data_IF_297579407326
#
_entry.id   IF_297579407326
#
_cell.length_a   1.000
_cell.length_b   1.000
_cell.length_c   1.000
_cell.angle_alpha   90.00
_cell.angle_beta   90.00
_cell.angle_gamma   90.00
#
_symmetry.space_group_name_H-M   'P 1'
#
loop_
_entity.id
_entity.type
_entity.pdbx_description
1 polymer ?
#
# COMPACT_ATOMS: atom_id res chain seq x y z
N UNK A 1 -3.76 11.19 7.59
CA UNK A 1 -4.67 10.33 7.43
C UNK A 1 -5.01 9.56 5.95
N UNK A 2 -4.96 8.64 6.27
CA UNK A 2 -4.87 7.33 4.62
C UNK A 2 -6.90 7.62 4.35
N UNK A 3 -7.30 8.51 3.32
CA UNK A 3 -8.54 8.15 3.10
C UNK A 3 -8.89 7.66 1.76
N UNK A 4 -7.94 7.94 1.06
CA UNK A 4 -8.23 7.92 -0.83
C UNK A 4 -7.14 7.62 -1.20
N UNK A 5 -7.22 6.40 -1.09
CA UNK A 5 -5.46 5.19 -1.56
C UNK A 5 -6.34 5.00 -2.90
N UNK A 6 -4.97 4.93 -3.89
CA UNK A 6 -5.45 4.66 -5.68
C UNK A 6 -4.34 3.93 -5.86
N UNK A 7 -4.50 3.23 -7.01
CA UNK A 7 -3.49 2.54 -7.77
C UNK A 7 -2.69 3.77 -8.06
N UNK A 8 -1.22 3.36 -8.20
CA UNK A 8 -0.43 4.50 -8.08
C UNK A 8 0.12 5.37 -7.18
N UNK A 9 -0.68 5.52 -5.98
CA UNK A 9 -0.23 6.41 -5.24
C UNK A 9 1.20 5.48 -4.33
N UNK A 10 1.82 6.16 -3.69
CA UNK A 10 3.04 5.93 -3.03
C UNK A 10 2.31 5.98 -1.48
N UNK A 11 3.17 5.10 -1.05
CA UNK A 11 2.46 4.73 0.72
C UNK A 11 4.09 4.46 1.47
N UNK A 12 3.97 5.16 2.76
CA UNK A 12 4.95 4.23 3.76
C UNK A 12 4.40 2.98 4.91
N UNK A 13 4.79 2.16 5.25
CA UNK A 13 4.01 1.15 5.62
C UNK A 13 4.53 1.76 7.01
N UNK A 14 4.00 0.60 7.97
CA UNK A 14 4.66 1.15 9.46
C UNK A 14 5.62 0.93 9.86
N UNK A 15 6.08 -0.30 9.20
CA UNK A 15 7.58 -0.79 9.46
C UNK A 15 8.23 0.06 8.26
N UNK A 16 8.23 1.02 7.85
CA UNK A 16 8.87 1.98 7.19
C UNK A 16 8.84 1.80 5.24
N UNK A 17 8.57 0.55 5.09
CA UNK A 17 8.62 -0.04 3.73
C UNK A 17 7.91 1.22 3.03
N UNK A 18 8.79 1.98 1.91
CA UNK A 18 7.88 2.77 0.97
C UNK A 18 7.58 1.73 -0.10
N UNK A 19 6.77 2.16 -1.21
CA UNK A 19 6.22 1.07 -2.05
C UNK A 19 5.04 1.89 -2.60
N UNK A 20 4.42 1.26 -3.58
CA UNK A 20 3.53 1.92 -4.83
C UNK A 20 2.31 0.90 -4.73
N UNK A 21 1.40 1.57 -4.41
CA UNK A 21 -0.31 1.11 -4.66
C UNK A 21 -0.45 0.05 -5.93
N UNK A 22 -0.22 -1.18 -6.08
CA UNK A 22 -0.22 -1.70 -6.85
C UNK A 22 -2.46 -2.36 -7.37
N UNK A 23 -2.70 -2.19 -6.14
CA UNK A 23 -4.16 -2.94 -6.24
C UNK A 23 -4.79 -2.98 -4.80
N UNK A 24 -5.89 -3.10 -4.74
CA UNK A 24 -6.87 -4.05 -3.48
C UNK A 24 -7.10 -5.01 -3.99
N UNK A 25 -7.35 -5.94 -2.61
CA UNK A 25 -7.86 -7.39 -2.54
C UNK A 25 -8.93 -6.56 -1.20
N UNK A 26 -9.79 -8.19 -0.72
CA UNK A 26 -10.59 -8.09 -0.25
C UNK A 26 -11.49 -7.21 0.09
N UNK A 27 -12.18 -6.31 -1.28
CA UNK A 27 -13.04 -5.44 -1.14
C UNK A 27 -12.63 -4.05 -0.18
N UNK A 28 -11.14 -3.84 -0.34
CA UNK A 28 -10.17 -2.98 0.02
C UNK A 28 -9.96 -2.95 1.15
N UNK A 29 -9.83 -4.36 1.90
CA UNK A 29 -9.07 -4.71 3.02
C UNK A 29 -7.92 -4.64 2.77
N UNK A 30 -7.18 -5.10 2.08
CA UNK A 30 -6.25 -5.73 1.29
C UNK A 30 -5.92 -4.60 0.91
N UNK A 31 -4.15 -4.43 0.50
CA UNK A 31 -3.50 -3.53 -0.56
C UNK A 31 -2.54 -4.29 -0.89
N UNK A 32 -2.71 -4.34 -2.30
CA UNK A 32 -1.09 -4.75 -2.71
C UNK A 32 -0.08 -3.68 -3.03
N UNK A 33 1.15 -3.33 -2.57
CA UNK A 33 2.23 -3.03 -2.71
C UNK A 33 3.34 -3.05 -3.69
N UNK A 34 3.62 -2.43 -4.71
CA UNK A 34 4.90 -2.61 -4.93
C UNK A 34 5.99 -2.28 -4.29
N UNK A 35 6.86 -2.88 -3.96
CA UNK A 35 7.79 -2.58 -3.35
C UNK A 35 9.21 -2.56 -3.90
N UNK A 36 8.76 -2.87 -5.17
CA UNK A 36 10.57 -3.04 -6.16
C UNK A 36 9.62 -3.23 -7.30
N UNK A 37 10.25 -3.09 -8.65
CA UNK A 37 10.38 -3.11 -9.93
C UNK A 37 9.57 -5.16 -9.93
N UNK A 38 10.26 -5.54 -9.07
CA UNK A 38 9.31 -7.28 -9.21
C UNK A 38 9.11 -8.18 -8.03
N UNK A 39 8.96 -7.13 -7.05
CA UNK A 39 8.10 -7.56 -5.41
C UNK A 39 7.21 -6.79 -5.62
N UNK A 40 6.25 -7.54 -5.12
CA UNK A 40 4.97 -6.57 -4.58
C UNK A 40 4.01 -7.73 -3.77
N UNK A 41 3.87 -7.44 -2.31
CA UNK A 41 3.48 -7.14 -1.24
C UNK A 41 2.40 -7.22 -0.84
N UNK A 42 1.41 -8.06 -0.04
CA UNK A 42 0.11 -7.42 0.39
C UNK A 42 0.27 -7.51 1.89
N UNK A 43 -0.52 -6.02 2.15
CA UNK A 43 -0.58 -5.72 3.43
C UNK A 43 -2.04 -5.31 3.60
N UNK A 44 -2.13 -5.03 4.79
CA UNK A 44 -3.34 -4.77 5.21
C UNK A 44 -3.36 -3.29 5.36
N UNK A 45 -4.76 -2.94 4.78
CA UNK A 45 -5.32 -0.97 5.19
C UNK A 45 -4.45 -0.60 6.16
N UNK A 46 -4.97 -1.10 7.37
CA UNK A 46 -4.29 -0.88 8.49
C UNK A 46 -2.86 -0.84 8.95
N UNK A 47 -1.74 -1.05 8.05
CA UNK A 47 -0.21 -1.23 7.71
C UNK A 47 0.36 -0.46 7.05
N UNK A 48 -0.86 0.52 6.60
CA UNK A 48 -0.45 1.76 6.05
C UNK A 48 -0.09 3.11 6.68
N UNK A 49 0.88 3.43 7.25
CA UNK A 49 1.19 4.03 7.80
C UNK A 49 1.23 5.62 7.45
N UNK A 50 0.83 6.03 6.05
CA UNK A 50 1.32 7.32 5.62
C UNK A 50 1.25 7.49 4.24
N UNK A 51 0.93 8.30 3.72
CA UNK A 51 0.84 8.45 2.31
C UNK A 51 1.39 9.61 1.77
N UNK A 52 2.38 9.78 1.54
CA UNK A 52 3.42 11.14 1.19
C UNK A 52 2.01 12.08 0.39
#
# INVERSE_FOLDING_TARGET
>A
MIANLSKGDKVITIGGIVGTISGFKEKGKLVTVKVDSNTTLTFNKSSIASSP
#
